data_IF_072775411845
#
_entry.id   IF_072775411845
#
_cell.length_a   1.000
_cell.length_b   1.000
_cell.length_c   1.000
_cell.angle_alpha   90.00
_cell.angle_beta   90.00
_cell.angle_gamma   90.00
#
_symmetry.space_group_name_H-M   'P 1'
#
loop_
_entity.id
_entity.type
_entity.pdbx_description
1 polymer ?
#
# COMPACT_ATOMS: atom_id res chain seq x y z
N UNK A 1 6.32 17.97 2.96
CA UNK A 1 6.07 17.67 4.75
C UNK A 1 7.39 18.61 5.35
N UNK A 2 5.94 19.63 6.31
CA UNK A 2 6.94 20.90 6.85
C UNK A 2 7.85 20.50 8.16
N UNK A 3 8.32 19.35 8.47
CA UNK A 3 9.43 18.88 9.28
C UNK A 3 11.19 18.84 8.50
N UNK A 4 10.62 17.75 7.17
CA UNK A 4 11.58 17.80 6.31
C UNK A 4 12.84 18.41 6.21
N UNK A 5 13.49 19.36 6.30
CA UNK A 5 14.43 20.80 6.30
C UNK A 5 15.02 20.87 7.37
N UNK A 6 14.33 20.64 8.59
CA UNK A 6 15.05 20.76 9.88
C UNK A 6 15.60 19.61 10.26
N UNK A 7 14.77 18.20 10.19
CA UNK A 7 15.47 16.74 10.88
C UNK A 7 16.23 16.33 10.09
N UNK A 8 16.75 16.24 8.47
CA UNK A 8 17.35 15.74 7.47
C UNK A 8 18.42 16.50 7.84
N UNK A 9 19.28 17.40 8.02
CA UNK A 9 20.28 18.38 8.15
C UNK A 9 20.95 17.36 9.55
N UNK A 10 19.84 16.99 10.67
CA UNK A 10 20.51 16.47 11.98
C UNK A 10 20.39 14.96 11.99
N UNK A 11 19.79 14.27 10.84
CA UNK A 11 19.96 13.16 10.25
C UNK A 11 21.18 12.36 9.24
N UNK A 12 21.65 13.87 9.12
CA UNK A 12 22.83 13.66 8.05
C UNK A 12 24.47 14.22 8.41
N UNK A 13 24.92 14.96 8.87
CA UNK A 13 25.70 15.78 9.84
C UNK A 13 25.62 14.60 10.95
N UNK A 14 27.03 15.32 11.55
CA UNK A 14 27.26 14.73 12.84
C UNK A 14 26.98 14.77 14.15
N UNK A 15 25.47 14.60 14.35
CA UNK A 15 24.71 15.12 15.10
C UNK A 15 25.09 14.23 16.40
N UNK A 16 24.78 14.76 17.74
CA UNK A 16 25.34 14.08 18.73
C UNK A 16 23.80 13.37 19.31
N UNK A 17 23.17 12.75 18.42
CA UNK A 17 21.81 12.04 18.20
C UNK A 17 22.09 10.50 18.82
N UNK A 18 21.61 9.98 19.94
CA UNK A 18 21.95 8.74 20.15
C UNK A 18 21.38 7.77 18.77
N UNK A 19 22.56 6.51 18.72
CA UNK A 19 22.12 5.91 17.53
C UNK A 19 20.85 5.05 17.28
N UNK A 20 20.24 4.95 18.78
CA UNK A 20 18.56 4.25 18.56
C UNK A 20 17.19 5.44 18.32
N UNK A 21 17.71 6.62 18.69
CA UNK A 21 16.87 8.00 18.23
C UNK A 21 16.71 8.03 16.24
N UNK A 22 18.32 7.98 16.29
CA UNK A 22 18.47 8.12 14.66
C UNK A 22 17.72 7.13 13.92
N UNK A 23 17.95 5.85 14.38
CA UNK A 23 17.18 4.88 13.40
C UNK A 23 15.93 5.05 13.79
N UNK A 24 15.15 5.40 14.80
CA UNK A 24 14.07 5.85 14.98
C UNK A 24 13.46 6.79 14.27
N UNK A 25 14.05 7.82 14.18
CA UNK A 25 13.99 8.79 13.23
C UNK A 25 13.69 8.86 11.55
N UNK A 26 14.83 7.52 11.41
CA UNK A 26 14.98 7.14 9.71
C UNK A 26 13.26 6.21 9.51
N UNK A 27 13.28 5.41 10.75
CA UNK A 27 12.53 4.80 10.45
C UNK A 27 10.44 5.74 10.70
N UNK A 28 10.37 6.76 11.51
CA UNK A 28 9.59 7.22 11.33
C UNK A 28 9.20 7.79 9.86
N UNK A 29 10.27 8.64 9.62
CA UNK A 29 10.41 9.15 8.15
C UNK A 29 9.73 8.35 7.14
N UNK A 30 10.79 7.33 6.91
CA UNK A 30 10.78 6.34 5.74
C UNK A 30 8.49 5.74 5.71
N UNK A 31 8.06 5.75 6.94
CA UNK A 31 7.24 5.49 7.25
C UNK A 31 6.07 6.31 6.55
N UNK A 32 6.08 6.73 8.02
CA UNK A 32 5.39 8.62 6.90
C UNK A 32 5.04 8.85 5.89
N UNK A 33 6.13 9.13 5.13
CA UNK A 33 6.57 9.51 3.90
C UNK A 33 5.97 8.52 2.71
N UNK A 34 6.72 7.50 2.79
CA UNK A 34 5.58 6.48 2.03
C UNK A 34 4.37 5.80 2.30
N UNK A 35 3.82 5.91 3.36
CA UNK A 35 1.95 5.47 3.13
C UNK A 35 1.36 6.78 2.74
N UNK A 36 1.58 8.05 3.44
CA UNK A 36 1.05 8.91 2.87
C UNK A 36 1.41 9.15 0.91
N UNK A 37 2.10 8.51 0.11
CA UNK A 37 1.63 8.79 -1.07
C UNK A 37 0.35 7.72 -1.86
N UNK A 38 -0.30 6.85 -0.97
CA UNK A 38 -1.39 6.69 -1.67
C UNK A 38 -2.32 7.62 -1.19
N UNK A 39 -2.61 8.75 -0.31
CA UNK A 39 -3.35 10.14 -0.25
C UNK A 39 -3.14 10.72 -1.51
N UNK A 40 -1.98 10.91 -2.14
CA UNK A 40 -1.85 11.83 -3.43
C UNK A 40 -2.31 11.50 -4.39
N UNK A 41 -2.53 12.46 -5.32
CA UNK A 41 -3.17 12.03 -6.34
C UNK A 41 -1.79 11.25 -7.47
N UNK A 42 -1.71 10.69 -8.09
CA UNK A 42 -0.44 10.44 -8.62
C UNK A 42 0.08 11.11 -10.21
N UNK A 43 -1.37 11.75 -10.48
CA UNK A 43 -1.73 12.08 -12.02
C UNK A 43 -1.03 13.59 -11.60
N UNK A 44 -0.83 14.28 -10.58
CA UNK A 44 -1.17 15.70 -10.81
C UNK A 44 0.35 16.31 -9.76
N UNK A 45 0.87 14.68 -8.58
CA UNK A 45 2.33 15.31 -7.59
C UNK A 45 3.58 14.77 -8.50
N UNK A 46 4.79 16.17 -8.41
CA UNK A 46 5.87 15.45 -8.41
C UNK A 46 6.64 15.54 -7.62
N UNK A 47 5.65 15.41 -6.09
CA UNK A 47 6.66 15.53 -4.95
C UNK A 47 7.56 13.73 -4.72
N UNK A 48 8.71 14.30 -4.65
CA UNK A 48 9.60 12.85 -3.91
C UNK A 48 9.23 13.30 -2.59
N UNK A 49 8.65 12.26 -2.12
CA UNK A 49 7.86 12.04 -0.68
C UNK A 49 9.62 11.57 0.47
N UNK A 50 10.46 10.85 -0.68
CA UNK A 50 11.59 10.81 0.52
C UNK A 50 13.29 11.32 -0.57
N UNK A 51 13.98 11.72 0.26
CA UNK A 51 15.16 12.09 0.15
C UNK A 51 16.27 11.11 -0.64
N UNK A 52 17.12 10.79 -1.16
CA UNK A 52 18.32 10.05 -1.32
C UNK A 52 18.85 9.75 0.36
N UNK A 53 19.42 10.98 0.91
CA UNK A 53 19.81 10.60 1.72
C UNK A 53 19.05 9.71 3.22
N UNK A 54 17.78 9.79 3.24
CA UNK A 54 16.80 9.08 3.75
C UNK A 54 16.84 7.51 3.52
N UNK A 55 17.34 7.45 1.97
CA UNK A 55 16.89 6.08 1.50
C UNK A 55 18.33 5.11 1.81
N UNK A 56 19.32 6.09 1.52
CA UNK A 56 20.80 5.40 2.25
C UNK A 56 20.72 4.98 3.52
N UNK A 57 20.26 5.86 4.66
CA UNK A 57 20.11 5.80 6.15
C UNK A 57 19.00 4.25 6.29
N UNK A 58 17.77 4.19 5.36
CA UNK A 58 17.10 3.36 5.64
C UNK A 58 17.57 2.06 5.42
N UNK A 59 18.30 2.08 4.21
CA UNK A 59 19.18 0.92 3.98
C UNK A 59 20.24 0.33 4.64
N UNK A 60 20.96 1.03 5.27
CA UNK A 60 21.38 0.95 6.26
C UNK A 60 21.13 -0.08 7.38
N UNK A 61 20.01 0.65 7.91
CA UNK A 61 19.21 0.11 8.67
C UNK A 61 18.97 -1.74 8.45
N UNK A 62 17.90 -1.53 6.89
CA UNK A 62 17.81 -2.94 6.64
C UNK A 62 18.78 -3.64 6.94
N UNK A 63 19.85 -3.38 6.13
CA UNK A 63 21.22 -4.17 6.36
C UNK A 63 22.04 -4.76 7.23
N UNK A 64 21.36 -3.51 8.58
CA UNK A 64 21.61 -4.30 10.04
C UNK A 64 20.62 -5.13 10.44
N UNK A 65 19.59 -5.60 9.79
CA UNK A 65 18.26 -6.27 9.89
C UNK A 65 17.87 -5.61 11.58
N UNK A 66 18.24 -4.60 11.24
CA UNK A 66 16.50 -3.68 11.83
C UNK A 66 15.46 -4.61 12.11
N UNK A 67 14.98 -4.46 13.48
CA UNK A 67 13.44 -4.66 13.52
C UNK A 67 12.75 -3.41 14.52
N UNK A 68 12.33 -2.54 13.75
CA UNK A 68 12.08 -1.17 14.49
C UNK A 68 10.48 -1.56 14.99
N UNK A 69 9.52 -0.33 15.46
CA UNK A 69 8.59 0.15 16.47
C UNK A 69 7.36 0.07 15.59
N UNK A 70 7.77 1.03 14.07
CA UNK A 70 6.90 0.78 13.36
C UNK A 70 6.27 0.14 12.78
N UNK A 71 7.72 -0.28 11.60
CA UNK A 71 7.88 -1.22 10.90
C UNK A 71 7.99 -2.39 11.00
N UNK A 72 8.60 -3.39 12.29
CA UNK A 72 8.64 -4.60 12.90
C UNK A 72 9.64 -5.02 11.99
N UNK A 73 9.78 -5.52 11.10
CA UNK A 73 10.97 -6.81 10.18
C UNK A 73 10.38 -5.90 8.25
N UNK A 74 9.75 -5.38 8.22
CA UNK A 74 9.21 -4.88 7.12
C UNK A 74 9.12 -3.22 6.29
N UNK A 75 10.31 -2.89 6.83
CA UNK A 75 11.17 -1.61 6.32
C UNK A 75 12.13 -1.48 5.41
N UNK A 76 12.30 -3.01 4.38
CA UNK A 76 12.46 -2.79 3.11
C UNK A 76 11.41 -2.92 2.16
N UNK A 77 10.41 -3.36 2.34
CA UNK A 77 9.21 -3.22 1.88
C UNK A 77 8.56 -1.85 1.41
N UNK A 78 8.74 -1.22 2.70
CA UNK A 78 7.79 0.10 2.44
C UNK A 78 8.99 1.02 1.49
N UNK A 79 10.44 0.65 1.37
CA UNK A 79 11.46 1.31 0.51
C UNK A 79 11.05 1.03 -1.19
N UNK A 80 10.15 0.08 -1.36
CA UNK A 80 9.45 0.30 -2.31
C UNK A 80 8.10 0.96 -3.08
N UNK A 81 7.82 1.10 -1.92
CA UNK A 81 6.27 1.66 -2.46
C UNK A 81 6.57 3.30 -3.48
N UNK A 82 8.11 3.98 -3.44
CA UNK A 82 7.81 4.87 -4.03
C UNK A 82 8.37 4.84 -5.56
N UNK A 83 8.58 3.76 -5.96
CA UNK A 83 9.04 3.30 -7.01
C UNK A 83 8.15 2.54 -7.56
N UNK A 84 6.81 1.75 -6.78
CA UNK A 84 5.63 1.42 -7.34
C UNK A 84 4.56 2.55 -7.77
N UNK A 85 4.68 3.90 -7.16
CA UNK A 85 3.95 5.28 -7.09
C UNK A 85 4.33 5.54 -8.55
N UNK A 86 5.67 5.92 -8.30
CA UNK A 86 6.52 6.28 -9.85
C UNK A 86 5.45 5.53 -11.12
N UNK A 87 6.18 4.27 -11.10
CA UNK A 87 5.37 3.27 -11.84
C UNK A 87 4.22 3.54 -12.42
N UNK A 88 3.36 3.39 -11.55
CA UNK A 88 1.41 3.80 -11.55
C UNK A 88 1.30 5.15 -12.17
N UNK A 89 2.04 6.18 -11.87
CA UNK A 89 2.25 7.51 -12.27
C UNK A 89 2.25 7.47 -13.77
N UNK A 90 3.73 6.66 -14.28
CA UNK A 90 4.57 6.88 -15.64
C UNK A 90 2.81 6.36 -16.32
N UNK A 91 2.65 5.24 -16.08
CA UNK A 91 1.39 4.17 -16.44
C UNK A 91 0.15 5.40 -16.62
N UNK A 92 -0.36 5.95 -15.57
CA UNK A 92 -1.75 6.71 -15.35
C UNK A 92 -1.53 8.05 -16.55
N UNK A 93 -0.09 8.28 -16.24
CA UNK A 93 -0.23 9.76 -17.50
C UNK A 93 -0.73 9.58 -19.31
N UNK A 94 -0.59 8.08 -19.17
CA UNK A 94 -1.24 7.89 -20.62
C UNK A 94 -2.86 7.37 -20.73
N UNK A 95 -2.99 7.39 -19.84
CA UNK A 95 -5.01 6.93 -19.42
C UNK A 95 -5.61 7.47 -20.20
N UNK A 96 -5.46 8.64 -21.18
CA UNK A 96 -6.40 9.06 -21.76
C UNK A 96 -5.54 8.59 -23.71
N UNK A 97 -4.88 8.39 -23.89
CA UNK A 97 -4.22 7.61 -24.81
C UNK A 97 -4.80 6.12 -25.32
N UNK A 98 -5.93 6.10 -26.02
CA UNK A 98 -6.53 4.91 -26.70
C UNK A 98 -5.73 3.88 -27.14
N UNK A 99 -4.30 4.32 -27.70
CA UNK A 99 -3.20 3.51 -28.52
C UNK A 99 -2.13 2.98 -27.61
N UNK A 100 -1.88 4.19 -26.40
CA UNK A 100 -0.92 3.27 -25.79
C UNK A 100 -0.83 2.07 -25.38
N UNK A 101 0.20 1.83 -25.25
CA UNK A 101 0.10 0.54 -24.70
C UNK A 101 1.98 0.27 -23.66
N UNK A 102 1.65 -0.42 -22.49
CA UNK A 102 3.06 -0.72 -22.07
C UNK A 102 4.59 -0.84 -22.49
N UNK A 103 5.70 -0.02 -22.48
CA UNK A 103 6.81 -0.49 -23.27
C UNK A 103 7.45 -1.40 -22.65
N UNK A 104 8.38 -2.54 -23.61
CA UNK A 104 9.56 -3.62 -22.97
C UNK A 104 9.94 -3.25 -21.58
N UNK A 105 10.16 -1.77 -21.10
CA UNK A 105 10.59 -1.28 -20.15
C UNK A 105 9.82 -1.07 -19.04
N UNK A 106 8.72 -0.65 -19.70
CA UNK A 106 7.71 -0.75 -18.39
C UNK A 106 7.51 -2.21 -17.90
N UNK A 107 7.58 -3.23 -18.72
CA UNK A 107 7.45 -4.95 -17.84
C UNK A 107 8.46 -5.19 -17.30
N UNK A 108 10.00 -4.69 -17.56
CA UNK A 108 11.06 -4.67 -16.82
C UNK A 108 10.78 -4.43 -15.92
N UNK A 109 10.49 -3.14 -15.48
CA UNK A 109 10.37 -2.60 -14.25
C UNK A 109 9.28 -3.07 -13.31
N UNK A 110 8.03 -3.85 -14.17
CA UNK A 110 7.11 -4.48 -13.47
C UNK A 110 7.82 -5.39 -12.57
N UNK A 111 8.56 -6.15 -13.39
CA UNK A 111 9.01 -7.72 -13.16
C UNK A 111 10.26 -7.75 -12.35
N UNK A 112 10.98 -6.56 -11.87
CA UNK A 112 11.94 -6.21 -10.93
C UNK A 112 11.40 -5.95 -9.95
N UNK A 113 10.31 -5.02 -9.26
CA UNK A 113 9.81 -4.58 -8.58
C UNK A 113 8.33 -6.41 -7.76
N UNK A 114 8.00 -6.54 -9.02
CA UNK A 114 7.48 -7.70 -8.42
C UNK A 114 8.38 -8.81 -7.78
N UNK A 115 9.44 -9.47 -8.90
CA UNK A 115 10.68 -9.69 -8.40
C UNK A 115 10.94 -9.59 -6.71
N UNK A 116 11.22 -8.27 -6.28
CA UNK A 116 11.52 -8.03 -4.87
C UNK A 116 10.74 -7.72 -4.12
N UNK A 117 9.46 -7.87 -3.95
CA UNK A 117 8.04 -7.77 -3.13
C UNK A 117 8.11 -9.26 -3.34
N UNK A 118 8.08 -10.53 -4.14
CA UNK A 118 7.92 -11.46 -4.03
C UNK A 118 9.07 -12.50 -3.15
N UNK A 119 9.97 -12.45 -3.59
CA UNK A 119 11.47 -12.41 -2.89
C UNK A 119 11.88 -12.30 -1.31
N UNK A 120 10.78 -11.10 -0.73
CA UNK A 120 11.12 -10.67 0.79
C UNK A 120 10.63 -11.99 1.42
N UNK A 121 11.47 -11.70 2.39
CA UNK A 121 11.17 -12.45 3.57
C UNK A 121 11.61 -12.21 4.70
N UNK A 122 11.16 -12.09 5.90
CA UNK A 122 11.14 -11.64 6.97
C UNK A 122 12.18 -12.40 7.60
N UNK A 123 13.00 -11.53 8.43
CA UNK A 123 14.45 -12.24 9.77
C UNK A 123 13.80 -13.08 11.03
N UNK A 124 13.36 -14.39 10.53
CA UNK A 124 12.45 -15.09 11.74
C UNK A 124 13.48 -14.96 12.81
N UNK A 125 14.92 -15.08 12.76
CA UNK A 125 15.69 -15.13 14.50
C UNK A 125 15.15 -13.35 15.20
N UNK A 126 15.07 -12.64 14.74
CA UNK A 126 14.52 -11.30 15.43
C UNK A 126 12.76 -10.79 15.69
N UNK A 127 12.32 -11.81 14.69
CA UNK A 127 10.98 -11.04 14.83
C UNK A 127 9.81 -12.05 15.56
N UNK A 128 8.95 -11.79 16.11
CA UNK A 128 7.81 -12.58 16.87
C UNK A 128 6.86 -12.88 15.42
N UNK A 129 6.25 -14.18 15.76
CA UNK A 129 5.38 -14.47 15.26
C UNK A 129 4.05 -13.24 13.94
N UNK A 130 3.54 -12.38 15.61
CA UNK A 130 3.02 -11.36 15.04
C UNK A 130 3.57 -10.70 14.21
N UNK A 131 4.43 -10.21 14.73
CA UNK A 131 5.65 -9.20 13.51
C UNK A 131 6.15 -10.06 12.01
N UNK A 132 5.46 -11.40 12.01
CA UNK A 132 5.85 -11.97 10.86
C UNK A 132 4.94 -11.88 9.68
N UNK A 133 3.67 -12.44 10.71
CA UNK A 133 2.99 -11.91 9.92
C UNK A 133 2.12 -10.39 9.39
N UNK A 134 2.67 -9.95 10.30
CA UNK A 134 2.19 -8.27 9.84
C UNK A 134 2.82 -7.92 8.29
N UNK A 135 4.47 -8.37 8.61
CA UNK A 135 5.20 -8.07 7.32
C UNK A 135 4.68 -9.06 5.71
N UNK A 136 4.04 -10.14 5.95
CA UNK A 136 3.18 -10.37 5.10
C UNK A 136 2.08 -9.93 4.51
N UNK A 137 1.47 -9.77 5.32
CA UNK A 137 0.00 -8.80 5.18
C UNK A 137 0.82 -7.11 4.26
N UNK A 138 1.74 -6.91 4.76
CA UNK A 138 2.54 -5.68 4.05
C UNK A 138 3.04 -6.04 2.58
N UNK A 139 3.90 -7.39 2.47
CA UNK A 139 4.07 -7.62 1.39
C UNK A 139 2.76 -8.02 0.14
N UNK A 140 1.84 -8.49 0.92
CA UNK A 140 0.75 -8.88 -0.10
C UNK A 140 0.18 -7.44 -0.48
N UNK A 141 -0.15 -6.25 0.50
CA UNK A 141 -0.58 -5.24 0.08
C UNK A 141 -0.18 -4.70 -1.04
N UNK A 142 1.64 -4.67 -0.74
CA UNK A 142 2.10 -3.92 -1.94
C UNK A 142 2.52 -4.73 -2.87
N UNK A 143 2.47 -6.07 -3.21
CA UNK A 143 1.81 -6.97 -4.66
C UNK A 143 0.89 -6.02 -5.00
N UNK A 144 -0.39 -6.17 -4.42
CA UNK A 144 -1.67 -5.57 -4.94
C UNK A 144 -1.37 -4.61 -5.34
N UNK A 145 -0.87 -3.13 -4.98
CA UNK A 145 -0.70 -2.24 -4.90
C UNK A 145 -0.03 -2.25 -6.57
N UNK A 146 1.31 -3.22 -6.98
CA UNK A 146 1.67 -2.79 -7.86
C UNK A 146 0.80 -3.64 -9.02
N UNK A 147 0.39 -4.78 -8.82
CA UNK A 147 -0.48 -5.51 -9.47
C UNK A 147 -1.67 -4.60 -10.56
N UNK A 148 -1.97 -3.77 -9.56
CA UNK A 148 -3.13 -2.89 -9.81
C UNK A 148 -3.19 -1.33 -10.70
N UNK A 149 -1.74 -1.29 -10.41
CA UNK A 149 -0.95 -0.17 -11.25
C UNK A 149 -1.12 -0.53 -13.03
N UNK A 150 -0.60 -1.62 -13.48
CA UNK A 150 -0.49 -2.35 -14.63
C UNK A 150 -1.69 -3.20 -15.20
N UNK A 151 -2.32 -3.33 -14.20
CA UNK A 151 -3.60 -4.09 -14.75
C UNK A 151 -4.98 -3.75 -13.57
N UNK A 152 -5.65 -2.81 -14.33
CA UNK A 152 -6.90 -1.62 -13.30
C UNK A 152 -7.74 -2.97 -13.33
N UNK A 153 -8.58 -3.31 -11.87
CA UNK A 153 -9.58 -4.12 -11.81
C UNK A 153 -11.08 -3.91 -12.67
N UNK A 154 -11.01 -4.64 -13.76
CA UNK A 154 -12.72 -4.74 -13.93
C UNK A 154 -13.43 -4.29 -13.31
N UNK A 155 -14.20 -3.22 -14.39
CA UNK A 155 -15.77 -2.67 -13.91
C UNK A 155 -16.67 -3.45 -14.03
N UNK A 156 -17.74 -3.70 -13.03
CA UNK A 156 -18.48 -4.66 -13.37
C UNK A 156 -19.30 -4.31 -14.14
N UNK A 157 -19.16 -2.90 -14.99
CA UNK A 157 -19.87 -2.85 -16.10
C UNK A 157 -19.75 -2.81 -17.19
N UNK A 158 -18.48 -4.04 -17.27
CA UNK A 158 -17.87 -4.45 -18.73
C UNK A 158 -18.43 -5.61 -19.16
N UNK A 159 -19.59 -6.79 -18.13
CA UNK A 159 -19.57 -7.73 -18.80
C UNK A 159 -20.68 -7.98 -20.20
N UNK A 160 -20.65 -6.62 -20.80
CA UNK A 160 -20.90 -6.54 -22.04
C UNK A 160 -20.34 -5.99 -23.29
N UNK A 161 -19.22 -6.15 -22.83
CA UNK A 161 -18.19 -6.26 -23.70
C UNK A 161 -17.54 -7.13 -24.46
N UNK A 162 -18.60 -8.33 -25.12
CA UNK A 162 -18.24 -9.19 -25.62
C UNK A 162 -17.01 -8.82 -27.12
N UNK A 163 -15.73 -9.10 -27.03
CA UNK A 163 -15.05 -9.31 -28.31
C UNK A 163 -14.58 -10.27 -28.02
N UNK A 164 -14.89 -11.06 -28.64
CA UNK A 164 -14.30 -12.66 -29.43
C UNK A 164 -12.91 -13.00 -29.46
N UNK A 165 -12.43 -12.37 -29.06
CA UNK A 165 -10.52 -12.40 -29.94
C UNK A 165 -9.35 -12.75 -29.36
N UNK A 166 -9.24 -12.20 -27.73
CA UNK A 166 -8.01 -12.26 -26.90
C UNK A 166 -8.52 -12.65 -25.59
N UNK A 167 -9.48 -13.50 -24.94
CA UNK A 167 -9.96 -13.62 -23.61
C UNK A 167 -8.61 -14.45 -22.45
N UNK A 168 -7.56 -14.72 -23.04
CA UNK A 168 -6.69 -15.74 -22.44
C UNK A 168 -5.40 -15.23 -21.36
N UNK A 169 -5.07 -13.96 -21.98
CA UNK A 169 -3.89 -12.85 -21.43
C UNK A 169 -4.60 -11.98 -20.24
N UNK A 170 -5.87 -11.27 -20.21
CA UNK A 170 -6.34 -10.58 -19.44
C UNK A 170 -6.82 -11.04 -18.19
N UNK A 171 -7.40 -12.32 -18.17
CA UNK A 171 -7.85 -12.83 -17.36
C UNK A 171 -6.09 -13.97 -15.89
N UNK A 172 -5.03 -13.70 -16.46
CA UNK A 172 -4.06 -14.28 -15.65
C UNK A 172 -4.25 -13.44 -14.56
N UNK A 173 -3.75 -11.91 -15.04
CA UNK A 173 -3.32 -10.88 -14.23
C UNK A 173 -4.54 -10.60 -13.24
N UNK A 174 -5.72 -10.94 -13.19
CA UNK A 174 -6.77 -10.82 -12.36
C UNK A 174 -6.86 -11.58 -11.46
N UNK A 175 -6.83 -13.02 -12.09
CA UNK A 175 -6.55 -14.07 -10.86
C UNK A 175 -5.56 -14.09 -10.51
N UNK A 176 -4.10 -13.33 -10.73
CA UNK A 176 -3.11 -13.12 -9.33
C UNK A 176 -3.33 -12.84 -8.74
N UNK A 177 -4.07 -11.17 -9.06
CA UNK A 177 -4.24 -10.47 -7.97
C UNK A 177 -5.47 -11.41 -7.02
N UNK A 178 -6.83 -11.79 -7.49
CA UNK A 178 -7.75 -12.55 -6.82
C UNK A 178 -6.91 -13.34 -5.75
N UNK A 179 -5.63 -13.98 -6.19
CA UNK A 179 -4.95 -15.06 -5.33
C UNK A 179 -4.16 -13.87 -4.65
N UNK A 180 -3.51 -13.26 -4.30
CA UNK A 180 -3.27 -12.61 -3.37
C UNK A 180 -3.82 -11.70 -2.58
N UNK A 181 -5.02 -11.52 -3.12
CA UNK A 181 -6.09 -10.82 -1.91
C UNK A 181 -6.52 -12.22 -1.04
N UNK A 182 -6.63 -12.83 -1.64
CA UNK A 182 -7.43 -14.09 -0.73
C UNK A 182 -5.99 -14.63 0.21
N UNK A 183 -5.01 -14.20 -0.22
CA UNK A 183 -3.74 -15.20 0.90
C UNK A 183 -3.94 -13.42 1.94
N UNK A 184 -3.46 -12.17 1.52
CA UNK A 184 -4.10 -11.15 2.60
C UNK A 184 -4.93 -11.38 3.64
N UNK A 185 -6.73 -11.16 3.06
CA UNK A 185 -7.27 -11.62 4.20
C UNK A 185 -7.02 -12.59 4.55
N UNK A 186 -6.62 -13.87 4.09
CA UNK A 186 -6.28 -14.95 5.12
C UNK A 186 -5.47 -14.62 6.22
N UNK A 187 -4.36 -13.81 6.05
CA UNK A 187 -3.32 -13.64 6.65
C UNK A 187 -3.64 -12.68 7.96
N UNK A 188 -4.80 -11.75 7.51
CA UNK A 188 -5.72 -10.78 8.40
C UNK A 188 -6.43 -11.47 9.25
N UNK A 189 -7.00 -12.55 8.52
CA UNK A 189 -7.69 -13.81 10.05
C UNK A 189 -7.14 -14.13 10.98
N UNK A 190 -5.91 -14.59 10.32
CA UNK A 190 -4.82 -14.69 11.59
C UNK A 190 -4.53 -14.31 13.14
N UNK A 191 -4.89 -12.47 12.19
CA UNK A 191 -3.88 -11.69 13.63
C UNK A 191 -5.30 -11.36 14.31
N UNK A 192 -4.79 -11.66 15.59
CA UNK A 192 -6.00 -10.47 16.58
C UNK A 192 -6.45 -9.41 16.41
N UNK A 193 -7.25 -8.98 16.47
CA UNK A 193 -7.21 -7.72 16.57
C UNK A 193 -7.05 -6.74 17.62
N UNK A 194 -7.59 -7.25 18.86
CA UNK A 194 -6.55 -6.42 19.93
C UNK A 194 -5.20 -6.09 19.94
N UNK A 195 -4.04 -7.17 19.29
CA UNK A 195 -2.93 -6.78 19.54
C UNK A 195 -2.35 -5.62 18.74
N UNK A 196 -1.38 -5.20 19.47
CA UNK A 196 -0.59 -3.47 19.15
C UNK A 196 -0.63 -2.81 18.02
N UNK A 197 0.58 -4.39 16.86
CA UNK A 197 0.49 -4.17 15.00
C UNK A 197 -0.41 -4.11 14.28
N UNK A 198 -1.59 -3.92 14.90
CA UNK A 198 -2.54 -2.97 14.36
C UNK A 198 -2.40 -1.95 13.75
N UNK A 199 -2.32 -1.10 14.74
CA UNK A 199 -2.03 0.36 14.70
C UNK A 199 -0.95 0.65 13.35
N UNK A 200 -0.23 0.04 13.07
CA UNK A 200 0.63 0.10 12.03
C UNK A 200 -0.03 -0.89 10.69
N UNK A 201 -1.74 -1.18 10.63
CA UNK A 201 -1.79 -2.20 9.76
C UNK A 201 -2.93 -1.25 8.94
N UNK A 202 -3.24 0.26 8.61
CA UNK A 202 -4.34 1.05 8.33
C UNK A 202 -4.23 0.99 7.01
N UNK A 203 -2.74 0.96 6.36
CA UNK A 203 -2.47 1.02 5.17
C UNK A 203 -2.85 0.11 4.48
N UNK A 204 -2.42 -0.93 4.73
CA UNK A 204 -2.38 -2.39 3.45
C UNK A 204 -3.90 -2.98 4.10
N UNK A 205 -4.44 -2.39 5.04
CA UNK A 205 -6.10 -2.67 4.86
C UNK A 205 -6.83 -1.97 4.08
N UNK A 206 -6.05 -1.23 4.05
CA UNK A 206 -7.42 0.22 2.83
C UNK A 206 -6.75 -0.35 1.68
N UNK A 207 -5.35 -0.82 1.12
CA UNK A 207 -4.60 -1.12 -0.23
C UNK A 207 -5.62 -2.63 -0.67
N UNK A 208 -5.88 -3.24 0.34
CA UNK A 208 -6.65 -4.54 0.46
C UNK A 208 -8.20 -4.46 0.11
N UNK A 209 -8.52 -3.90 1.01
CA UNK A 209 -9.87 -3.34 1.14
C UNK A 209 -10.32 -2.85 -0.40
N UNK A 210 -9.83 -1.71 -0.82
CA UNK A 210 -10.14 -1.25 -1.98
C UNK A 210 -10.61 -2.52 -3.40
N UNK A 211 -9.88 -3.62 -3.23
CA UNK A 211 -10.06 -4.70 -4.29
C UNK A 211 -10.87 -5.32 -4.05
N UNK A 212 -11.38 -5.47 -3.06
CA UNK A 212 -12.83 -6.26 -2.25
C UNK A 212 -13.87 -6.21 -3.05
N UNK A 213 -14.33 -7.17 -3.76
CA UNK A 213 -15.81 -6.74 -4.49
C UNK A 213 -16.90 -7.47 -3.51
N UNK A 214 -16.67 -8.72 -3.21
CA UNK A 214 -17.41 -9.69 -2.17
C UNK A 214 -17.85 -9.57 -1.41
N UNK A 215 -19.38 -9.48 -1.11
CA UNK A 215 -20.06 -8.72 0.26
C UNK A 215 -19.83 -9.81 1.24
N UNK A 216 -18.78 -10.52 1.18
CA UNK A 216 -18.88 -11.42 2.94
C UNK A 216 -17.08 -11.00 3.19
N UNK A 217 -16.39 -10.75 2.03
CA UNK A 217 -14.97 -10.23 2.30
C UNK A 217 -15.32 -8.60 2.93
N UNK A 218 -16.43 -7.86 2.40
CA UNK A 218 -16.42 -6.49 2.84
C UNK A 218 -17.34 -6.37 4.11
N UNK A 219 -17.75 -7.56 4.52
CA UNK A 219 -18.28 -7.55 6.07
C UNK A 219 -17.30 -8.01 6.76
N UNK A 220 -16.25 -8.83 6.96
CA UNK A 220 -15.25 -9.29 7.50
C UNK A 220 -14.36 -8.20 7.45
N UNK A 221 -13.92 -7.33 7.19
CA UNK A 221 -13.31 -6.17 6.73
C UNK A 221 -13.80 -4.95 7.65
N UNK A 222 -15.00 -5.12 7.65
CA UNK A 222 -15.77 -3.99 9.01
C UNK A 222 -15.74 -4.81 9.99
N UNK A 223 -15.67 -5.69 10.24
CA UNK A 223 -16.38 -6.28 11.44
C UNK A 223 -14.91 -6.27 12.33
N UNK A 224 -13.59 -6.82 11.59
CA UNK A 224 -12.65 -6.62 11.82
C UNK A 224 -12.20 -5.17 12.30
N UNK A 225 -11.98 -4.18 11.28
CA UNK A 225 -11.47 -2.98 11.86
C UNK A 225 -12.53 -2.38 12.84
N UNK A 226 -13.48 -2.90 13.02
CA UNK A 226 -15.13 -2.29 14.04
C UNK A 226 -14.07 -3.12 15.86
N UNK A 227 -13.95 -3.95 15.79
CA UNK A 227 -13.14 -5.04 16.99
C UNK A 227 -11.65 -4.23 17.21
N UNK A 228 -10.91 -3.94 16.22
CA UNK A 228 -9.63 -3.49 16.29
C UNK A 228 -10.14 -1.49 16.72
N UNK A 229 -10.66 -1.23 16.70
CA UNK A 229 -11.03 0.33 16.84
C UNK A 229 -11.61 0.01 18.33
N UNK A 230 -12.15 -0.77 19.06
CA UNK A 230 -13.14 -1.50 20.35
C UNK A 230 -12.04 -1.29 21.04
N UNK A 231 -10.63 -2.09 20.68
CA UNK A 231 -9.73 -2.77 21.25
C UNK A 231 -9.06 -1.55 21.30
N UNK A 232 -8.81 -0.71 20.77
CA UNK A 232 -7.03 0.25 20.53
C UNK A 232 -7.64 1.55 20.52
N UNK A 233 -8.70 1.80 19.82
CA UNK A 233 -9.50 3.15 19.84
C UNK A 233 -8.55 4.52 19.22
N UNK A 234 -7.85 4.03 18.04
CA UNK A 234 -6.70 5.25 17.20
C UNK A 234 -7.96 5.43 16.19
N UNK A 235 -8.46 6.41 15.72
CA UNK A 235 -9.20 7.18 14.67
C UNK A 235 -8.92 6.87 13.18
N UNK A 236 -7.39 6.64 13.12
CA UNK A 236 -7.06 5.97 11.49
C UNK A 236 -7.49 4.75 11.78
N UNK A 237 -7.60 3.93 12.10
CA UNK A 237 -8.96 2.87 12.05
C UNK A 237 -10.19 2.85 11.64
N UNK A 238 -10.69 3.42 12.61
CA UNK A 238 -12.36 3.92 12.39
C UNK A 238 -12.48 4.75 10.96
N UNK A 239 -11.83 5.95 10.27
CA UNK A 239 -11.20 6.38 8.94
C UNK A 239 -11.02 5.40 8.29
N UNK A 240 -9.86 4.44 8.20
CA UNK A 240 -9.92 3.61 6.99
C UNK A 240 -11.05 2.91 6.92
N UNK A 241 -11.95 2.09 7.53
CA UNK A 241 -13.66 1.90 7.85
C UNK A 241 -14.74 2.45 6.73
N UNK A 242 -14.41 3.74 7.30
CA UNK A 242 -15.05 4.65 6.58
C UNK A 242 -14.78 4.79 5.06
N UNK A 243 -13.35 5.02 4.80
CA UNK A 243 -12.78 5.45 3.61
C UNK A 243 -13.68 3.79 2.65
N UNK A 244 -13.01 2.49 3.35
CA UNK A 244 -13.58 1.35 2.30
C UNK A 244 -15.23 1.27 2.15
N UNK A 245 -15.77 1.56 2.76
CA UNK A 245 -17.25 1.73 2.81
C UNK A 245 -17.84 2.73 1.99
N UNK A 246 -17.33 3.93 2.06
CA UNK A 246 -17.60 4.77 0.92
C UNK A 246 -17.10 4.09 -0.47
N UNK A 247 -15.60 4.27 -0.57
CA UNK A 247 -15.50 3.64 -2.04
C UNK A 247 -16.47 1.63 -2.60
N UNK A 248 -16.64 1.37 -1.72
CA UNK A 248 -17.86 0.33 -2.05
C UNK A 248 -19.30 0.84 -2.80
N UNK A 249 -19.56 1.94 -1.86
CA UNK A 249 -20.88 2.74 -2.19
C UNK A 249 -20.91 3.10 -3.06
N UNK A 250 -19.90 3.83 -3.67
CA UNK A 250 -19.34 4.30 -4.94
C UNK A 250 -19.16 3.48 -6.32
N UNK A 251 -18.82 2.54 -6.22
CA UNK A 251 -19.09 1.04 -6.95
C UNK A 251 -20.27 0.48 -7.21
N UNK A 252 -20.94 0.50 -6.01
CA UNK A 252 -22.33 0.11 -6.05
C UNK A 252 -23.59 0.67 -6.81
N UNK A 253 -23.19 2.07 -6.55
CA UNK A 253 -24.48 2.95 -6.68
C UNK A 253 -24.45 3.33 -8.35
N UNK A 254 -23.71 2.91 -9.36
CA UNK A 254 -23.95 2.88 -10.48
C UNK A 254 -23.40 4.15 -11.18
N UNK A 255 -22.64 4.95 -10.08
CA UNK A 255 -21.66 6.01 -10.86
C UNK A 255 -20.60 5.82 -11.40
N UNK A 256 -20.19 4.67 -11.64
CA UNK A 256 -18.97 4.13 -12.23
C UNK A 256 -17.82 4.61 -12.44
N UNK A 257 -17.66 6.07 -11.62
CA UNK A 257 -16.41 6.84 -11.79
C UNK A 257 -15.15 6.42 -11.02
N UNK A 258 -15.28 5.18 -10.27
CA UNK A 258 -14.69 4.25 -9.32
C UNK A 258 -14.33 3.22 -9.49
N UNK A 259 -13.09 3.15 -10.34
CA UNK A 259 -12.40 1.95 -10.72
C UNK A 259 -11.67 1.00 -9.02
N UNK A 260 -12.03 -0.13 -9.17
CA UNK A 260 -11.54 -1.15 -8.28
C UNK A 260 -10.24 -0.81 -7.62
N UNK A 261 -9.53 -0.81 -6.71
CA UNK A 261 -7.61 -0.63 -5.89
C UNK A 261 -7.67 0.35 -5.92
N UNK A 262 -5.99 -0.02 -4.84
CA UNK A 262 -5.56 1.49 -4.10
C UNK A 262 -5.33 2.64 -4.95
N UNK A 263 -5.36 2.77 -5.99
CA UNK A 263 -5.38 4.08 -6.97
C UNK A 263 -6.49 5.02 -6.99
N UNK A 264 -7.78 4.67 -6.56
CA UNK A 264 -8.80 5.53 -6.57
C UNK A 264 -9.16 6.08 -4.95
N UNK A 265 -8.31 5.44 -4.41
CA UNK A 265 -8.03 6.06 -2.25
C UNK A 265 -8.12 7.68 -2.62
N UNK A 266 -7.27 8.10 -2.96
CA UNK A 266 -6.60 9.46 -3.02
C UNK A 266 -7.71 10.29 -3.60
N UNK A 267 -8.72 10.02 -4.73
CA UNK A 267 -10.17 10.24 -5.08
C UNK A 267 -10.92 10.54 -4.27
N UNK A 268 -11.28 9.52 -3.67
CA UNK A 268 -12.45 8.71 -2.69
C UNK A 268 -12.00 10.01 -1.64
N UNK A 269 -10.85 9.98 -1.01
CA UNK A 269 -10.91 10.38 0.23
C UNK A 269 -10.76 12.20 -0.30
N UNK A 270 -10.35 12.91 -1.50
CA UNK A 270 -10.86 14.09 -1.35
C UNK A 270 -12.25 14.72 -1.92
N UNK A 271 -13.04 13.85 -2.44
CA UNK A 271 -14.16 14.16 -2.57
C UNK A 271 -15.16 13.62 -1.31
N UNK A 272 -14.92 12.82 -0.62
CA UNK A 272 -15.45 12.75 0.48
C UNK A 272 -15.13 13.52 1.58
N UNK A 273 -14.08 14.28 1.80
CA UNK A 273 -12.98 15.08 2.96
C UNK A 273 -12.85 14.29 4.01
N UNK A 274 -12.07 13.48 3.77
CA UNK A 274 -11.68 12.57 4.88
C UNK A 274 -9.90 12.92 4.70
N UNK A 275 -9.55 13.00 5.73
CA UNK A 275 -7.81 12.83 6.39
C UNK A 275 -7.85 12.24 7.18
N UNK A 276 -6.80 11.22 6.44
CA UNK A 276 -6.35 9.74 7.23
C UNK A 276 -5.13 9.67 7.17
N UNK A 277 -4.48 10.01 7.91
CA UNK A 277 -2.96 9.24 8.66
C UNK A 277 -2.81 7.99 8.66
N UNK A 278 -2.72 7.27 7.77
CA UNK A 278 -2.36 5.92 7.76
C UNK A 278 -1.05 5.34 8.27
N UNK A 279 -0.11 6.72 8.87
CA UNK A 279 0.58 6.67 9.89
C UNK A 279 0.35 6.10 11.25
#
# INVERSE_FOLDING_TARGET
>A
MAAQPLLLPSLTLDSQLPKGLKDFLTEYYVYTATLSMISTDARVSDQLFLSNDLVILAKDLVAASYVGSLCGCWLDLLLLIPSIFEFGRCLSSHAEDPDWRPSANDFFVFAQLQRQIQGWTPNLATSSDVVVLAGYIYQKAILLYLYTALYPLPQDNDEDRHTEDNDDEDNLSVKIARVVLAEALASLAQLPPSVQINTSLCWPIAVVGSCVVDQGQRSFLCERLEHTFSAIGLGNIRQTSMLLQHMWEERDGGGGTVGSGPWSICRVMNERQLWISFA
#
